data_IF_355252303688
#
_entry.id   IF_355252303688
#
_cell.length_a   1.000
_cell.length_b   1.000
_cell.length_c   1.000
_cell.angle_alpha   90.00
_cell.angle_beta   90.00
_cell.angle_gamma   90.00
#
_symmetry.space_group_name_H-M   'P 1'
#
loop_
_entity.id
_entity.type
_entity.pdbx_description
1 polymer ?
#
# COMPACT_ATOMS: atom_id res chain seq x y z
N UNK A 1 -35.02 -20.14 63.29
CA UNK A 1 -35.10 -20.17 61.94
C UNK A 1 -34.71 -18.58 61.58
N UNK A 2 -33.18 -18.67 60.77
CA UNK A 2 -32.71 -17.66 59.93
C UNK A 2 -32.16 -18.30 58.83
N UNK A 3 -32.47 -19.22 57.87
CA UNK A 3 -31.75 -19.81 56.44
C UNK A 3 -32.07 -19.10 55.11
N UNK A 4 -33.25 -18.17 55.11
CA UNK A 4 -33.71 -17.92 53.79
C UNK A 4 -32.69 -16.76 53.41
N UNK A 5 -32.06 -16.41 54.42
CA UNK A 5 -31.32 -14.72 54.10
C UNK A 5 -29.68 -14.86 53.14
N UNK A 6 -29.41 -16.43 53.40
CA UNK A 6 -28.11 -16.22 52.56
C UNK A 6 -28.02 -16.67 51.42
N UNK A 7 -28.89 -17.50 51.18
CA UNK A 7 -29.25 -18.27 50.12
C UNK A 7 -29.43 -16.50 48.28
N UNK A 8 -30.56 -15.82 49.15
CA UNK A 8 -30.52 -14.46 48.38
C UNK A 8 -29.39 -13.34 47.83
N UNK A 9 -28.30 -13.88 49.37
CA UNK A 9 -27.39 -12.97 49.34
C UNK A 9 -26.67 -13.93 47.73
N UNK A 10 -26.30 -15.23 47.48
CA UNK A 10 -25.52 -15.92 47.21
C UNK A 10 -25.66 -15.44 45.55
N UNK A 11 -26.89 -15.60 45.32
CA UNK A 11 -27.87 -15.57 44.22
C UNK A 11 -27.32 -14.34 43.33
N UNK A 12 -27.36 -12.98 44.14
CA UNK A 12 -27.20 -12.02 43.85
C UNK A 12 -25.92 -11.34 43.21
N UNK A 13 -25.20 -12.45 44.22
CA UNK A 13 -23.40 -12.30 44.36
C UNK A 13 -23.29 -12.93 42.87
N UNK A 14 -24.09 -14.03 42.47
CA UNK A 14 -24.18 -14.76 41.38
C UNK A 14 -24.43 -14.28 40.02
N UNK A 15 -25.22 -13.52 39.74
CA UNK A 15 -25.72 -12.54 39.13
C UNK A 15 -24.93 -11.07 38.29
N UNK A 16 -24.24 -10.49 39.50
CA UNK A 16 -22.99 -9.70 39.36
C UNK A 16 -22.21 -10.36 38.64
N UNK A 17 -21.79 -11.62 39.03
CA UNK A 17 -20.39 -11.89 38.54
C UNK A 17 -20.62 -12.12 36.87
N UNK A 18 -22.26 -12.34 36.94
CA UNK A 18 -22.08 -13.06 35.34
C UNK A 18 -22.58 -11.86 34.45
N UNK A 19 -23.30 -10.97 35.14
CA UNK A 19 -23.18 -9.62 34.08
C UNK A 19 -21.56 -8.97 34.19
N UNK A 20 -21.00 -8.58 34.91
CA UNK A 20 -19.45 -8.29 34.63
C UNK A 20 -18.72 -9.34 34.02
N UNK A 21 -18.83 -10.39 33.69
CA UNK A 21 -17.96 -11.65 33.10
C UNK A 21 -18.84 -11.08 31.39
N UNK A 22 -19.85 -10.84 31.40
CA UNK A 22 -20.16 -10.58 29.66
C UNK A 22 -19.78 -9.19 28.84
N UNK A 23 -20.16 -8.48 30.24
CA UNK A 23 -19.68 -6.73 30.49
C UNK A 23 -17.90 -7.00 29.73
N UNK A 24 -16.81 -7.60 30.36
CA UNK A 24 -15.64 -7.67 29.83
C UNK A 24 -15.75 -8.72 28.93
N UNK A 25 -16.63 -9.79 28.54
CA UNK A 25 -16.50 -9.97 26.88
C UNK A 25 -16.66 -9.47 25.91
N UNK A 26 -18.13 -8.30 26.09
CA UNK A 26 -18.71 -7.99 24.86
C UNK A 26 -16.98 -6.29 24.81
N UNK A 27 -16.52 -5.89 25.87
CA UNK A 27 -15.98 -5.01 25.53
C UNK A 27 -13.88 -5.27 25.37
N UNK A 28 -14.19 -6.39 24.98
CA UNK A 28 -13.06 -7.50 24.37
C UNK A 28 -13.23 -7.58 22.84
N UNK A 29 -13.68 -7.58 22.86
CA UNK A 29 -14.87 -7.73 21.25
C UNK A 29 -14.74 -6.30 20.61
N UNK A 30 -15.06 -5.19 21.35
CA UNK A 30 -15.26 -4.19 20.90
C UNK A 30 -14.15 -3.34 20.32
N UNK A 31 -13.17 -3.35 22.04
CA UNK A 31 -11.43 -3.58 21.37
C UNK A 31 -10.94 -4.03 20.02
N UNK A 32 -11.20 -5.19 19.85
CA UNK A 32 -11.06 -5.54 18.63
C UNK A 32 -11.09 -5.16 17.45
N UNK A 33 -12.43 -4.69 17.40
CA UNK A 33 -12.90 -4.46 16.36
C UNK A 33 -12.44 -2.81 16.34
N UNK A 34 -12.23 -1.89 16.92
CA UNK A 34 -11.92 -0.88 16.85
C UNK A 34 -9.99 -0.97 16.38
N UNK A 35 -9.27 -2.01 16.92
CA UNK A 35 -7.76 -2.07 16.14
C UNK A 35 -7.88 -2.22 14.93
N UNK A 36 -8.58 -3.17 14.28
CA UNK A 36 -9.02 -3.72 13.00
C UNK A 36 -9.58 -2.83 11.89
N UNK A 37 -10.20 -1.76 12.46
CA UNK A 37 -11.38 -0.99 11.69
C UNK A 37 -10.02 0.26 11.68
N UNK A 38 -8.99 0.30 12.33
CA UNK A 38 -7.50 1.51 12.35
C UNK A 38 -6.68 0.91 11.37
N UNK A 39 -6.47 -0.36 11.71
CA UNK A 39 -5.97 -0.87 10.58
C UNK A 39 -5.87 -0.85 9.23
N UNK A 40 -6.85 -1.48 9.28
CA UNK A 40 -7.62 -1.40 7.65
C UNK A 40 -8.21 -0.02 6.98
N UNK A 41 -8.58 1.31 8.14
CA UNK A 41 -8.47 2.43 7.59
C UNK A 41 -6.75 3.18 7.15
N UNK A 42 -6.04 2.62 7.86
CA UNK A 42 -4.45 2.68 6.99
C UNK A 42 -4.26 1.86 5.45
N UNK A 43 -4.72 0.68 5.67
CA UNK A 43 -4.23 -0.09 4.47
C UNK A 43 -4.91 0.95 3.27
N UNK A 44 -6.43 0.99 3.63
CA UNK A 44 -7.21 2.21 3.00
C UNK A 44 -6.21 3.32 2.01
N UNK A 45 -5.86 3.63 3.38
CA UNK A 45 -5.27 4.97 2.98
C UNK A 45 -3.71 4.63 2.07
N UNK A 46 -3.09 3.79 2.46
CA UNK A 46 -1.69 3.34 1.69
C UNK A 46 -2.18 2.99 0.62
N UNK A 47 -2.97 2.42 -0.18
CA UNK A 47 -3.90 2.08 -1.30
C UNK A 47 -4.00 2.97 -2.39
N UNK A 48 -4.51 4.02 -1.74
CA UNK A 48 -5.19 5.06 -2.30
C UNK A 48 -3.86 5.97 -2.79
N UNK A 49 -2.98 6.24 -2.02
CA UNK A 49 -1.73 6.86 -2.19
C UNK A 49 -1.17 6.08 -3.20
N UNK A 50 -0.49 4.82 -3.23
CA UNK A 50 0.15 4.12 -4.19
C UNK A 50 -0.60 4.14 -5.26
N UNK A 51 -1.78 4.12 -5.77
CA UNK A 51 -2.71 4.07 -6.64
C UNK A 51 -2.24 5.66 -7.52
N UNK A 52 -2.54 6.54 -6.42
CA UNK A 52 -2.50 8.17 -7.37
C UNK A 52 -1.10 8.14 -7.82
N UNK A 53 -0.15 7.36 -7.03
CA UNK A 53 1.70 7.70 -7.84
C UNK A 53 1.69 6.93 -8.79
N UNK A 54 0.72 5.76 -8.93
CA UNK A 54 1.35 4.45 -10.13
C UNK A 54 0.14 5.42 -11.26
N UNK A 55 -0.76 5.81 -11.09
CA UNK A 55 -1.49 6.76 -12.19
C UNK A 55 -1.01 7.64 -12.61
N UNK A 56 -0.25 8.61 -11.75
CA UNK A 56 0.35 9.86 -12.08
C UNK A 56 1.97 9.22 -12.85
N UNK A 57 2.70 7.91 -12.86
CA UNK A 57 3.82 7.53 -13.62
C UNK A 57 3.27 7.30 -15.11
N UNK A 58 2.55 6.35 -14.60
CA UNK A 58 1.30 5.88 -16.16
C UNK A 58 1.07 6.80 -16.50
N UNK A 59 0.45 7.99 -16.43
CA UNK A 59 0.09 9.76 -17.17
C UNK A 59 1.68 9.82 -17.94
N UNK A 60 2.64 10.23 -16.67
CA UNK A 60 4.03 10.80 -17.41
C UNK A 60 4.39 9.67 -18.72
N UNK A 61 4.13 8.34 -18.75
CA UNK A 61 4.52 7.44 -19.48
C UNK A 61 3.99 7.10 -20.74
N UNK A 62 2.70 7.38 -20.62
CA UNK A 62 1.33 8.01 -21.55
C UNK A 62 1.86 9.13 -22.66
N UNK A 63 2.28 10.45 -22.07
CA UNK A 63 2.95 11.62 -22.23
C UNK A 63 3.79 11.73 -23.03
N UNK A 64 4.65 10.53 -22.77
CA UNK A 64 6.20 10.47 -23.51
C UNK A 64 6.53 10.68 -25.05
N UNK A 65 7.06 10.92 -25.72
CA UNK A 65 7.19 10.40 -27.21
C UNK A 65 7.79 9.18 -27.62
N UNK A 66 7.23 8.63 -28.64
CA UNK A 66 7.81 7.26 -28.81
C UNK A 66 8.96 6.91 -28.81
N UNK A 67 10.13 7.83 -29.34
CA UNK A 67 11.80 8.05 -29.36
C UNK A 67 11.83 7.93 -27.73
N UNK A 68 11.38 8.28 -26.84
CA UNK A 68 11.30 8.38 -25.34
C UNK A 68 11.17 6.86 -24.84
N UNK A 69 10.15 6.19 -25.21
CA UNK A 69 9.79 5.02 -24.72
C UNK A 69 10.70 3.78 -25.23
N UNK A 70 11.00 3.89 -26.33
CA UNK A 70 12.14 3.18 -27.14
C UNK A 70 13.42 3.33 -26.58
N UNK A 71 14.17 4.42 -25.79
CA UNK A 71 15.12 4.76 -25.36
C UNK A 71 15.13 4.83 -23.40
N UNK A 72 15.34 3.34 -22.86
CA UNK A 72 15.60 3.59 -21.61
C UNK A 72 16.21 4.92 -20.76
N UNK A 73 17.55 5.30 -21.03
CA UNK A 73 17.84 6.96 -20.85
C UNK A 73 16.97 8.10 -20.48
N UNK A 74 15.99 8.06 -21.91
CA UNK A 74 15.44 9.52 -21.58
C UNK A 74 14.14 9.04 -21.24
N UNK A 75 13.87 8.02 -20.95
CA UNK A 75 12.77 7.14 -19.67
C UNK A 75 13.05 7.66 -18.71
N UNK A 76 14.51 7.60 -17.84
CA UNK A 76 15.33 8.12 -16.76
C UNK A 76 14.88 9.69 -16.21
N UNK A 77 15.14 10.30 -17.66
CA UNK A 77 15.40 11.74 -17.67
C UNK A 77 13.93 12.52 -17.48
N UNK A 78 12.69 11.62 -17.92
CA UNK A 78 11.39 11.68 -17.99
C UNK A 78 10.95 11.72 -16.54
N UNK A 79 11.47 10.83 -16.19
CA UNK A 79 10.87 10.52 -14.78
C UNK A 79 11.63 11.16 -13.72
N UNK A 80 13.10 11.81 -13.65
CA UNK A 80 13.59 12.44 -13.09
C UNK A 80 13.15 14.17 -12.99
N UNK A 81 12.27 14.39 -14.29
CA UNK A 81 11.56 15.54 -13.86
C UNK A 81 10.32 15.79 -12.77
N UNK A 82 9.99 14.90 -12.68
CA UNK A 82 8.80 14.91 -11.12
C UNK A 82 9.17 14.21 -10.00
N UNK A 83 10.36 13.49 -10.46
CA UNK A 83 10.90 12.55 -8.99
C UNK A 83 12.46 12.85 -8.86
N UNK A 84 13.00 13.46 -7.63
CA UNK A 84 14.30 14.10 -7.69
C UNK A 84 14.97 12.49 -7.22
N UNK A 85 14.51 11.34 -6.97
CA UNK A 85 15.45 10.35 -6.60
C UNK A 85 15.09 8.83 -7.42
N UNK A 86 15.51 8.76 -8.11
CA UNK A 86 15.41 7.35 -9.36
C UNK A 86 16.55 6.52 -9.15
N UNK A 87 16.06 5.46 -8.72
CA UNK A 87 17.71 4.32 -8.88
C UNK A 87 17.22 3.45 -10.13
N UNK A 88 17.89 3.20 -10.93
CA UNK A 88 18.17 2.35 -12.11
C UNK A 88 18.94 1.41 -11.99
N UNK A 89 18.33 -0.05 -12.26
CA UNK A 89 19.15 -1.15 -12.01
C UNK A 89 18.43 -1.97 -13.58
N UNK A 90 19.04 -2.54 -14.48
CA UNK A 90 19.18 -3.36 -15.36
C UNK A 90 17.53 -3.18 -16.22
N UNK A 91 17.26 -1.93 -16.39
CA UNK A 91 16.24 -1.67 -16.89
C UNK A 91 14.62 -1.36 -16.11
N UNK A 92 14.97 -1.46 -14.85
CA UNK A 92 14.13 -0.91 -13.54
C UNK A 92 14.52 0.02 -13.15
N UNK A 93 13.72 0.80 -12.76
CA UNK A 93 13.59 2.35 -12.12
C UNK A 93 12.76 2.26 -10.44
N UNK A 94 13.33 2.19 -9.15
CA UNK A 94 12.79 2.30 -8.58
C UNK A 94 12.63 3.70 -7.78
N UNK A 95 11.31 4.20 -7.23
CA UNK A 95 11.21 5.29 -6.78
C UNK A 95 11.06 5.35 -5.13
N UNK A 96 11.29 5.98 -4.39
CA UNK A 96 11.13 5.65 -2.65
C UNK A 96 10.65 6.86 -2.14
N UNK A 97 9.47 6.32 -1.32
CA UNK A 97 8.58 7.30 -0.66
C UNK A 97 8.91 6.77 0.68
N UNK A 98 8.68 8.04 1.98
CA UNK A 98 8.50 8.17 3.19
C UNK A 98 6.88 7.40 3.50
N UNK A 99 6.91 7.84 5.00
CA UNK A 99 5.42 7.71 5.72
C UNK A 99 4.50 8.15 5.28
N UNK A 100 5.27 9.53 4.83
CA UNK A 100 4.03 10.98 4.60
C UNK A 100 4.00 10.60 3.20
N UNK A 101 4.38 9.53 2.25
CA UNK A 101 4.20 9.61 0.77
C UNK A 101 4.99 10.53 0.06
N UNK A 102 5.58 11.27 0.79
CA UNK A 102 6.78 12.58 -0.27
C UNK A 102 8.08 10.97 -0.66
N UNK A 103 8.79 11.66 -1.76
CA UNK A 103 9.56 11.24 -2.37
C UNK A 103 11.22 11.66 -1.30
N UNK A 104 11.70 10.43 -1.32
CA UNK A 104 13.22 10.43 -0.37
C UNK A 104 14.09 9.87 -0.98
N UNK A 105 15.19 9.72 0.00
CA UNK A 105 16.50 8.60 -0.38
C UNK A 105 15.97 7.28 0.31
N UNK A 106 16.69 6.53 -0.41
CA UNK A 106 16.57 4.83 -0.43
C UNK A 106 16.23 4.35 1.31
N UNK A 107 16.98 5.34 1.90
CA UNK A 107 18.10 4.93 3.26
C UNK A 107 16.15 5.59 4.27
N UNK A 108 15.67 6.30 3.97
CA UNK A 108 14.72 6.89 4.68
C UNK A 108 13.02 6.22 4.37
N UNK A 109 12.80 4.99 2.93
CA UNK A 109 12.01 4.63 2.43
C UNK A 109 11.10 3.60 3.27
N UNK A 110 9.68 4.10 3.30
CA UNK A 110 8.77 3.64 3.62
C UNK A 110 8.15 2.71 3.00
N UNK A 111 8.17 2.83 1.38
CA UNK A 111 7.65 2.59 0.67
C UNK A 111 8.62 2.58 -0.79
N UNK A 112 8.11 1.89 -1.73
CA UNK A 112 8.64 1.73 -2.56
C UNK A 112 8.08 1.36 -4.14
N UNK A 113 8.56 2.33 -5.14
CA UNK A 113 7.24 2.11 -6.10
C UNK A 113 8.70 1.41 -7.44
N UNK A 114 8.08 0.07 -7.93
CA UNK A 114 8.99 -0.13 -9.17
C UNK A 114 8.42 -0.26 -9.53
N UNK A 115 9.40 0.70 -11.33
CA UNK A 115 8.64 0.48 -12.91
C UNK A 115 9.67 -0.33 -13.58
N UNK A 116 8.99 -1.50 -13.94
CA UNK A 116 9.85 -2.72 -14.81
C UNK A 116 9.31 -2.04 -16.21
N UNK A 117 10.25 -2.27 -17.24
CA UNK A 117 9.94 -2.06 -18.88
C UNK A 117 10.59 -3.67 -19.35
N UNK A 118 9.34 -4.06 -20.19
CA UNK A 118 9.31 -4.87 -21.01
C UNK A 118 10.51 -4.59 -22.46
N UNK A 119 11.24 -5.80 -22.89
CA UNK A 119 11.47 -5.50 -24.28
C UNK A 119 10.43 -4.90 -25.03
N UNK A 120 10.48 -4.50 -26.52
CA UNK A 120 9.05 -4.00 -28.01
C UNK A 120 9.10 -5.55 -28.15
N UNK A 121 7.80 -5.65 -27.87
CA UNK A 121 7.07 -7.20 -28.76
C UNK A 121 7.32 -6.90 -30.61
N UNK A 122 7.25 -8.06 -31.28
CA UNK A 122 6.71 -8.24 -32.66
C UNK A 122 5.25 -7.47 -32.81
N UNK A 123 4.42 -6.27 -32.28
CA UNK A 123 3.66 -5.48 -32.55
C UNK A 123 4.09 -4.48 -31.95
N UNK A 124 5.87 -4.17 -31.69
CA UNK A 124 5.96 -2.53 -31.34
C UNK A 124 5.06 -2.18 -29.71
N UNK A 125 4.87 -3.02 -29.33
CA UNK A 125 4.40 -2.80 -27.85
C UNK A 125 5.42 -3.41 -26.69
N UNK A 126 5.70 -1.73 -25.77
CA UNK A 126 6.41 -2.04 -24.67
C UNK A 126 5.60 -2.55 -23.29
N UNK A 127 5.43 -3.37 -22.44
CA UNK A 127 4.66 -3.30 -21.67
C UNK A 127 5.72 -2.74 -20.29
N UNK A 128 4.88 -2.03 -19.40
CA UNK A 128 5.68 -1.57 -18.00
C UNK A 128 5.09 -2.43 -16.98
N UNK A 129 5.21 -2.93 -15.74
CA UNK A 129 4.87 -3.13 -15.21
C UNK A 129 4.96 -2.38 -13.78
N UNK A 130 3.81 -1.44 -12.73
CA UNK A 130 4.10 -0.77 -12.07
C UNK A 130 4.06 -1.16 -10.52
N UNK A 131 4.47 -1.46 -9.59
CA UNK A 131 4.43 -2.21 -8.52
C UNK A 131 4.79 -1.30 -7.41
N UNK A 132 3.86 -1.36 -6.51
CA UNK A 132 3.71 -0.28 -5.37
C UNK A 132 4.31 -1.51 -4.19
N UNK A 133 5.33 -1.37 -2.79
CA UNK A 133 5.36 -2.32 -2.23
C UNK A 133 6.02 -1.30 -0.87
N UNK A 134 5.71 -2.17 0.58
CA UNK A 134 6.15 -1.71 1.59
C UNK A 134 7.23 -1.79 1.88
N UNK A 135 8.48 -1.24 2.38
CA UNK A 135 9.82 -1.71 2.25
C UNK A 135 9.91 -2.40 3.66
N UNK A 136 9.43 -2.27 4.84
CA UNK A 136 9.01 -2.99 5.97
C UNK A 136 9.55 -4.42 5.91
N UNK A 137 8.35 -5.38 5.17
CA UNK A 137 7.52 -6.40 4.86
C UNK A 137 8.21 -6.95 3.52
N UNK A 138 8.41 -5.93 2.72
CA UNK A 138 8.01 -6.60 1.06
C UNK A 138 6.94 -6.52 0.41
N UNK A 139 5.95 -6.71 1.33
CA UNK A 139 4.42 -6.59 0.74
C UNK A 139 3.76 -5.73 -0.22
N UNK A 140 4.04 -6.00 -1.09
CA UNK A 140 2.96 -5.44 -2.11
C UNK A 140 1.38 -4.45 -2.28
N UNK A 141 1.57 -3.16 -2.12
CA UNK A 141 0.66 -2.85 -1.69
C UNK A 141 -0.62 -2.90 -3.42
N UNK A 142 -0.07 -2.66 -4.22
CA UNK A 142 -0.86 -2.65 -5.69
C UNK A 142 0.69 -3.10 -6.59
N UNK A 143 -0.49 -3.23 -7.91
CA UNK A 143 -0.03 -3.37 -9.17
C UNK A 143 -0.68 -2.80 -10.59
N UNK A 144 0.24 -2.21 -11.22
CA UNK A 144 -0.59 -1.65 -12.40
C UNK A 144 0.49 -2.01 -13.75
N UNK A 145 -0.55 -2.34 -14.53
CA UNK A 145 0.28 -3.28 -15.70
C UNK A 145 -0.26 -1.72 -17.14
N UNK A 146 0.91 -1.43 -17.75
CA UNK A 146 0.42 -0.39 -18.88
C UNK A 146 1.39 -0.72 -20.08
N UNK A 147 0.29 -1.00 -21.26
CA UNK A 147 1.04 -1.27 -22.65
C UNK A 147 0.75 -0.35 -23.26
N UNK A 148 2.21 0.12 -24.05
CA UNK A 148 1.86 1.01 -24.55
C UNK A 148 2.95 0.80 -26.37
N UNK A 149 2.41 1.30 -27.00
CA UNK A 149 2.63 1.22 -28.22
C UNK A 149 3.88 2.13 -28.97
N UNK A 150 5.50 1.66 -29.33
CA UNK A 150 6.04 1.91 -29.39
C UNK A 150 6.58 2.24 -30.90
N UNK A 151 6.20 3.28 -31.94
CA UNK A 151 6.35 3.44 -33.32
C UNK A 151 7.85 3.82 -33.47
N UNK A 152 8.69 2.51 -33.69
CA UNK A 152 9.61 1.90 -34.84
C UNK A 152 9.94 3.18 -35.87
N UNK A 153 10.86 4.38 -35.08
CA UNK A 153 11.32 5.19 -35.61
C UNK A 153 11.85 4.87 -37.61
#
# INVERSE_FOLDING_TARGET
MNRTSNNQSGLFLLEIMIAILFFAMVSAVCLRSFARAHTLSQEASDMNQAMSHMENVAELLKSADNAVLDDFDQTINLLNTEYALVSVDQKQYTLYFNNDWENCSEQEAAYTLLIQGSDLNSKNIRTYTITTSRTKDDTTIDQLTLELYAKKG
#
